data_IF_440041508770
#
_entry.id   IF_440041508770
#
_cell.length_a   1.000
_cell.length_b   1.000
_cell.length_c   1.000
_cell.angle_alpha   90.00
_cell.angle_beta   90.00
_cell.angle_gamma   90.00
#
_symmetry.space_group_name_H-M   'P 1'
#
loop_
_entity.id
_entity.type
_entity.pdbx_description
1 polymer ?
#
# COMPACT_ATOMS: atom_id res chain seq x y z
N UNK A 1 20.36 12.37 4.08
CA UNK A 1 20.47 10.83 4.66
C UNK A 1 21.42 10.81 6.09
N UNK A 2 20.85 10.02 7.23
CA UNK A 2 21.79 9.18 8.02
C UNK A 2 22.67 8.63 7.67
N UNK A 3 23.78 7.73 7.83
CA UNK A 3 24.72 6.84 7.37
C UNK A 3 23.79 5.60 7.92
N UNK A 4 23.47 4.51 6.76
CA UNK A 4 22.85 3.49 7.40
C UNK A 4 23.53 2.72 8.08
N UNK A 5 22.83 2.06 9.23
CA UNK A 5 23.56 1.36 10.30
C UNK A 5 24.72 2.09 11.82
N UNK A 6 24.52 3.26 11.62
CA UNK A 6 25.13 4.24 12.64
C UNK A 6 25.01 4.62 12.81
N UNK A 7 23.57 6.01 12.74
CA UNK A 7 22.31 6.61 14.09
C UNK A 7 21.45 6.96 13.29
N UNK A 8 20.37 7.02 13.72
CA UNK A 8 19.30 7.82 13.36
C UNK A 8 18.71 8.74 14.01
N UNK A 9 18.85 10.06 12.65
CA UNK A 9 18.22 11.21 13.07
C UNK A 9 16.78 11.82 12.58
N UNK A 10 16.07 10.27 13.49
CA UNK A 10 14.55 11.17 13.54
C UNK A 10 14.23 11.48 14.87
N UNK A 11 13.51 12.31 15.05
CA UNK A 11 13.03 12.80 15.98
C UNK A 11 12.24 11.96 16.79
N UNK A 12 11.04 11.30 16.17
CA UNK A 12 10.48 10.21 16.98
C UNK A 12 10.65 9.06 16.08
N UNK A 13 11.04 7.67 16.75
CA UNK A 13 11.44 6.13 16.53
C UNK A 13 9.62 5.45 16.00
N UNK A 14 9.69 4.68 15.10
CA UNK A 14 8.55 3.83 15.24
C UNK A 14 8.83 2.45 15.42
N UNK A 15 8.03 1.75 16.44
CA UNK A 15 8.25 0.21 16.83
C UNK A 15 8.60 -0.79 15.39
N UNK A 16 8.00 -0.34 14.19
CA UNK A 16 7.90 -0.90 13.29
C UNK A 16 9.73 -1.27 12.41
N UNK A 17 10.80 -0.44 13.09
CA UNK A 17 11.54 -0.10 12.58
C UNK A 17 12.30 -1.49 12.79
N UNK A 18 12.49 -1.94 13.72
CA UNK A 18 13.39 -3.03 13.95
C UNK A 18 12.55 -4.55 14.03
N UNK A 19 11.46 -5.32 13.45
CA UNK A 19 10.31 -6.21 13.55
C UNK A 19 9.40 -6.21 12.53
N UNK A 20 9.38 -5.21 11.83
CA UNK A 20 8.19 -5.50 10.63
C UNK A 20 8.54 -6.06 9.50
N UNK A 21 8.52 -7.70 9.28
CA UNK A 21 8.56 -8.33 8.03
C UNK A 21 6.87 -9.66 8.11
N UNK A 22 6.75 -9.97 7.20
CA UNK A 22 5.36 -10.18 7.00
C UNK A 22 5.87 -11.58 5.44
N UNK A 23 5.16 -12.15 5.29
CA UNK A 23 5.54 -13.82 4.35
C UNK A 23 3.74 -12.82 3.22
N UNK A 24 3.65 -13.04 2.00
CA UNK A 24 2.65 -12.55 1.16
C UNK A 24 2.10 -14.75 1.34
N UNK A 25 0.71 -14.40 1.52
CA UNK A 25 -0.10 -15.78 1.82
C UNK A 25 -0.53 -16.14 0.33
N UNK A 26 0.22 -16.97 -0.60
CA UNK A 26 0.13 -16.79 -1.98
C UNK A 26 -0.87 -18.08 -1.99
N UNK A 27 -0.67 -19.10 -1.02
CA UNK A 27 -2.11 -20.23 -1.14
C UNK A 27 -3.30 -19.55 -1.14
N UNK A 28 -3.68 -18.72 -0.33
CA UNK A 28 -4.87 -17.96 -0.45
C UNK A 28 -4.84 -16.79 -1.47
N UNK A 29 -4.17 -16.25 -1.79
CA UNK A 29 -4.03 -15.10 -3.17
C UNK A 29 -4.86 -15.45 -4.16
N UNK A 30 -5.60 -15.24 -4.82
CA UNK A 30 -7.03 -15.55 -5.82
C UNK A 30 -6.14 -15.05 -6.92
N UNK A 31 -5.06 -13.98 -6.81
CA UNK A 31 -4.76 -13.49 -8.23
C UNK A 31 -2.72 -14.01 -7.90
N UNK A 32 -2.10 -13.36 -8.70
CA UNK A 32 -0.69 -13.48 -9.06
C UNK A 32 -0.50 -13.16 -7.72
N UNK A 33 0.72 -13.53 -7.15
CA UNK A 33 2.03 -13.39 -6.04
C UNK A 33 2.24 -12.08 -6.69
N UNK A 34 2.88 -11.32 -5.31
CA UNK A 34 3.54 -9.99 -5.59
C UNK A 34 4.89 -10.20 -6.58
N UNK A 35 5.62 -11.09 -6.29
CA UNK A 35 6.99 -11.43 -6.77
C UNK A 35 6.62 -11.96 -8.31
N UNK A 36 5.92 -12.25 -8.55
CA UNK A 36 5.39 -12.12 -9.79
C UNK A 36 5.23 -11.79 -11.11
N UNK A 37 4.45 -11.19 -10.07
CA UNK A 37 4.21 -9.36 -10.92
C UNK A 37 5.42 -8.68 -11.37
N UNK A 38 6.27 -8.84 -10.84
CA UNK A 38 7.88 -8.12 -10.70
C UNK A 38 8.53 -8.68 -11.29
N UNK A 39 8.36 -9.58 -12.16
CA UNK A 39 8.71 -10.59 -13.20
C UNK A 39 9.43 -11.45 -12.48
N UNK A 40 9.54 -12.13 -11.43
CA UNK A 40 9.91 -13.47 -11.26
C UNK A 40 9.26 -14.88 -10.98
N UNK A 41 10.03 -15.84 -11.59
CA UNK A 41 8.86 -17.12 -11.23
C UNK A 41 8.56 -17.65 -10.35
N UNK A 42 7.26 -18.08 -10.19
CA UNK A 42 6.48 -18.63 -9.26
C UNK A 42 7.36 -19.55 -8.05
N UNK A 43 8.10 -20.09 -8.36
CA UNK A 43 9.37 -21.02 -7.35
C UNK A 43 10.50 -20.14 -7.30
N UNK A 44 10.69 -18.82 -7.42
CA UNK A 44 11.47 -17.67 -7.16
C UNK A 44 11.42 -17.74 -5.42
N UNK A 45 12.47 -17.82 -4.79
CA UNK A 45 12.76 -17.14 -3.51
C UNK A 45 13.24 -15.78 -3.66
N UNK A 46 12.34 -14.68 -3.01
CA UNK A 46 12.43 -13.63 -2.80
C UNK A 46 12.45 -12.84 -1.90
N UNK A 47 13.00 -11.56 -1.81
CA UNK A 47 12.51 -10.33 -0.64
C UNK A 47 12.25 -9.39 -1.43
N UNK A 48 11.32 -8.86 -1.34
CA UNK A 48 10.76 -7.15 -1.37
C UNK A 48 11.01 -6.16 0.27
N UNK A 49 11.74 -4.96 -0.02
CA UNK A 49 12.22 -4.27 0.69
C UNK A 49 11.57 -3.31 0.41
N UNK A 50 10.42 -2.39 1.28
CA UNK A 50 9.77 -1.15 0.90
C UNK A 50 10.19 0.18 2.06
N UNK A 51 10.70 1.61 1.75
CA UNK A 51 10.57 2.77 2.76
C UNK A 51 9.70 2.66 3.23
N UNK A 52 9.00 2.22 4.04
CA UNK A 52 7.61 1.95 4.98
C UNK A 52 7.54 3.61 5.86
N UNK A 53 6.81 4.21 5.76
CA UNK A 53 6.46 5.34 6.54
C UNK A 53 5.50 5.40 7.94
N UNK A 54 4.83 4.00 7.68
CA UNK A 54 3.53 3.80 8.76
C UNK A 54 2.70 2.49 8.70
N UNK A 55 1.73 2.44 9.54
CA UNK A 55 1.29 0.93 9.65
C UNK A 55 0.04 1.14 9.73
N UNK A 56 -1.25 1.02 9.33
CA UNK A 56 -2.74 1.52 9.38
C UNK A 56 -3.38 0.35 9.14
N UNK A 57 -3.99 -0.40 10.38
CA UNK A 57 -4.92 -1.43 10.33
C UNK A 57 -6.17 -0.60 10.05
N UNK A 58 -7.13 -1.25 9.11
CA UNK A 58 -7.82 -1.32 8.37
C UNK A 58 -8.70 -1.98 8.71
N UNK A 59 -9.74 -2.16 9.54
CA UNK A 59 -11.07 -3.25 10.22
C UNK A 59 -12.56 -2.66 9.63
N UNK A 60 -13.24 -3.85 9.38
CA UNK A 60 -14.24 -3.46 8.65
C UNK A 60 -14.76 -3.74 6.97
N UNK A 61 -15.44 -3.98 6.39
CA UNK A 61 -15.85 -4.29 5.18
C UNK A 61 -16.19 -5.61 4.78
N UNK A 62 -16.49 -6.28 6.36
CA UNK A 62 -16.93 -7.80 5.92
C UNK A 62 -18.95 -7.79 5.28
N UNK A 63 -18.89 -8.62 4.24
CA UNK A 63 -20.39 -8.78 3.92
C UNK A 63 -20.88 -7.72 2.92
N UNK A 64 -20.12 -6.67 2.64
CA UNK A 64 -20.54 -5.87 1.76
C UNK A 64 -19.80 -5.52 0.33
N UNK A 65 -20.38 -4.92 -0.41
CA UNK A 65 -20.32 -5.28 -1.64
C UNK A 65 -18.64 -4.85 -1.91
N UNK A 66 -17.69 -4.88 -3.15
CA UNK A 66 -16.67 -4.20 -3.49
C UNK A 66 -16.42 -3.21 -3.59
N UNK A 67 -17.27 -2.69 -3.89
CA UNK A 67 -17.31 -0.88 -3.80
C UNK A 67 -17.37 -0.32 -2.47
N UNK A 68 -17.82 -1.10 -1.58
CA UNK A 68 -18.06 -0.65 0.00
C UNK A 68 -16.48 -0.76 0.47
N UNK A 69 -15.94 -1.81 0.09
CA UNK A 69 -14.91 -2.45 0.68
C UNK A 69 -13.54 -1.12 0.60
N UNK A 70 -13.54 -1.06 -1.34
CA UNK A 70 -12.75 0.07 -1.44
C UNK A 70 -12.54 1.51 -0.89
N UNK A 71 -14.16 1.92 -0.86
CA UNK A 71 -14.56 3.00 -0.16
C UNK A 71 -13.64 3.39 1.35
N UNK A 72 -14.11 2.03 2.04
CA UNK A 72 -13.37 1.92 3.49
C UNK A 72 -11.88 1.59 2.99
N UNK A 73 -11.64 1.31 2.45
CA UNK A 73 -9.93 1.29 2.40
C UNK A 73 -9.50 2.60 2.10
N UNK A 74 -9.72 3.19 0.94
CA UNK A 74 -9.80 4.82 0.50
C UNK A 74 -9.20 5.18 1.62
N UNK A 75 -10.44 5.41 2.66
CA UNK A 75 -10.55 6.54 3.23
C UNK A 75 -9.10 6.37 4.57
N UNK A 76 -8.60 5.09 4.19
CA UNK A 76 -7.00 5.28 5.66
C UNK A 76 -6.20 5.61 4.37
N UNK A 77 -6.33 6.00 3.26
CA UNK A 77 -4.84 6.57 2.58
C UNK A 77 -4.77 7.76 2.37
N UNK A 78 -4.87 8.90 3.69
CA UNK A 78 -4.77 10.36 3.15
C UNK A 78 -2.97 10.38 2.57
N UNK A 79 -3.06 11.17 2.30
CA UNK A 79 -1.60 11.83 1.58
C UNK A 79 -1.01 12.15 2.99
N UNK A 80 0.42 12.41 2.67
CA UNK A 80 1.18 12.08 3.56
C UNK A 80 2.91 13.02 3.09
N UNK A 81 3.65 13.46 4.39
CA UNK A 81 4.66 14.35 4.21
C UNK A 81 5.88 13.68 4.02
N UNK A 82 6.22 13.23 3.09
CA UNK A 82 7.83 12.39 2.65
C UNK A 82 7.45 11.09 2.49
N UNK A 83 6.65 10.45 3.10
CA UNK A 83 5.92 9.26 2.72
C UNK A 83 6.48 8.07 1.80
N UNK A 84 7.31 8.69 0.54
CA UNK A 84 7.45 8.10 -0.62
C UNK A 84 6.32 8.27 -1.48
N UNK A 85 6.73 8.33 -2.66
CA UNK A 85 5.69 8.27 -3.63
C UNK A 85 4.32 7.16 -4.13
N UNK A 86 4.38 6.46 -3.22
CA UNK A 86 3.60 4.70 -3.15
C UNK A 86 3.31 4.73 -1.82
N UNK A 87 2.37 3.57 -1.83
CA UNK A 87 1.63 2.87 -1.19
C UNK A 87 1.60 0.98 -1.32
N UNK A 88 1.94 0.46 -0.33
CA UNK A 88 1.53 -0.75 0.11
C UNK A 88 0.49 -1.08 0.57
N UNK A 89 -0.64 -1.84 0.22
CA UNK A 89 -1.78 -2.49 0.64
C UNK A 89 -1.51 -3.81 0.83
N UNK A 90 -1.51 -3.93 1.97
CA UNK A 90 -1.89 -5.57 2.28
C UNK A 90 -3.23 -6.03 2.42
N UNK A 91 -3.81 -6.31 1.43
CA UNK A 91 -5.16 -6.83 1.66
C UNK A 91 -5.47 -8.19 2.31
N UNK A 92 -6.32 -8.58 3.40
CA UNK A 92 -6.50 -9.53 3.92
C UNK A 92 -7.41 -10.41 3.58
N UNK A 93 -6.98 -11.86 3.63
CA UNK A 93 -7.68 -12.76 2.65
C UNK A 93 -9.14 -12.66 2.34
N UNK A 94 -10.29 -12.31 3.57
CA UNK A 94 -11.28 -12.19 3.13
C UNK A 94 -11.80 -10.95 2.16
N UNK A 95 -10.87 -9.79 2.04
CA UNK A 95 -11.54 -8.99 1.07
C UNK A 95 -11.10 -9.29 -0.32
N UNK A 96 -9.22 -10.11 -0.20
CA UNK A 96 -8.77 -10.43 -1.66
C UNK A 96 -9.84 -11.52 -2.26
N UNK A 97 -10.44 -12.29 -1.19
CA UNK A 97 -11.19 -13.65 -2.07
C UNK A 97 -12.92 -12.57 -2.83
N UNK A 98 -13.44 -11.75 -1.78
CA UNK A 98 -14.00 -11.23 -1.99
C UNK A 98 -14.61 -10.59 -3.44
N UNK A 99 -13.39 -9.39 -3.34
CA UNK A 99 -13.03 -8.99 -4.75
C UNK A 99 -12.68 -8.94 -5.62
N UNK A 100 -11.90 -10.42 -5.57
CA UNK A 100 -11.87 -11.60 -6.77
C UNK A 100 -13.04 -12.01 -7.15
N UNK A 101 -14.11 -12.58 -6.10
CA UNK A 101 -15.74 -13.48 -6.57
C UNK A 101 -16.54 -11.95 -7.76
N UNK A 102 -16.10 -10.90 -7.11
CA UNK A 102 -16.80 -9.71 -7.43
C UNK A 102 -15.95 -9.54 -9.62
N UNK A 103 -15.21 -10.41 -9.43
CA UNK A 103 -14.56 -10.31 -10.98
C UNK A 103 -13.23 -9.17 -10.71
N UNK A 104 -13.56 -8.53 -9.57
CA UNK A 104 -11.95 -7.23 -9.65
C UNK A 104 -10.62 -7.97 -10.26
N UNK A 105 -9.74 -7.37 -10.69
CA UNK A 105 -8.32 -7.55 -11.41
C UNK A 105 -7.59 -6.40 -10.38
N UNK A 106 -6.39 -6.79 -9.93
CA UNK A 106 -5.52 -6.12 -9.13
C UNK A 106 -5.13 -4.52 -9.67
N UNK A 107 -5.09 -4.53 -11.25
CA UNK A 107 -5.50 -3.33 -11.90
C UNK A 107 -6.74 -2.43 -11.74
N UNK A 108 -7.86 -3.29 -11.60
CA UNK A 108 -9.12 -2.52 -11.26
C UNK A 108 -9.37 -1.92 -9.88
N UNK A 109 -8.75 -2.68 -9.04
CA UNK A 109 -8.87 -2.40 -7.40
C UNK A 109 -7.39 -1.20 -7.58
N UNK A 110 -6.43 -0.90 -7.98
CA UNK A 110 -5.43 0.34 -7.67
C UNK A 110 -6.05 1.41 -8.32
N UNK A 111 -6.75 1.32 -9.66
CA UNK A 111 -7.26 2.56 -10.32
C UNK A 111 -8.68 2.87 -9.29
N UNK A 112 -9.36 1.99 -8.81
CA UNK A 112 -10.57 2.27 -8.04
C UNK A 112 -9.88 3.07 -6.63
N UNK A 113 -9.22 2.76 -6.34
CA UNK A 113 -8.49 2.95 -4.41
C UNK A 113 -7.85 4.53 -5.50
N UNK A 114 -7.30 4.83 -6.41
CA UNK A 114 -6.58 5.77 -6.33
C UNK A 114 -7.60 6.64 -7.51
N UNK A 115 -8.92 6.87 -7.54
CA UNK A 115 -9.86 7.32 -7.66
C UNK A 115 -10.75 7.92 -6.41
N UNK A 116 -10.58 6.67 -5.18
CA UNK A 116 -11.20 6.72 -4.16
C UNK A 116 -10.22 7.50 -3.43
N UNK A 117 -9.40 7.55 -3.38
CA UNK A 117 -8.14 7.99 -2.08
C UNK A 117 -8.27 9.65 -2.31
N UNK A 118 -8.87 10.45 -2.25
CA UNK A 118 -8.32 12.22 -2.66
C UNK A 118 -9.11 12.91 -1.51
N UNK A 119 -8.92 13.91 -0.80
CA UNK A 119 -9.11 14.29 0.28
C UNK A 119 -8.87 16.05 -0.47
N UNK A 120 -10.04 16.64 0.11
CA UNK A 120 -10.25 18.20 0.03
C UNK A 120 -8.55 19.07 0.43
N UNK A 121 -8.01 19.50 -0.57
CA UNK A 121 -7.09 20.73 0.04
C UNK A 121 -7.01 21.18 1.25
N UNK A 122 -8.19 21.78 1.50
CA UNK A 122 -8.65 23.08 2.25
C UNK A 122 -7.99 21.91 4.21
N UNK A 123 -8.26 20.78 3.83
CA UNK A 123 -8.22 19.73 4.84
C UNK A 123 -6.93 19.85 5.31
N UNK A 124 -5.38 20.34 4.61
CA UNK A 124 -4.49 20.19 4.96
C UNK A 124 -3.86 21.73 5.23
N UNK A 125 -2.48 21.77 5.82
CA UNK A 125 -1.94 23.32 5.63
C UNK A 125 -1.38 23.48 4.39
N UNK A 126 -1.97 24.53 3.58
CA UNK A 126 -1.48 25.20 2.60
C UNK A 126 -0.31 24.89 2.04
N UNK A 127 0.73 25.19 2.89
CA UNK A 127 2.11 24.42 1.99
C UNK A 127 2.27 22.87 1.85
N UNK A 128 1.87 22.44 2.59
CA UNK A 128 1.56 20.91 2.03
C UNK A 128 0.67 20.46 1.17
N UNK A 129 -0.72 21.68 0.76
CA UNK A 129 -1.67 21.00 -0.20
C UNK A 129 -0.52 21.64 -1.59
N UNK A 130 0.30 22.52 -1.43
CA UNK A 130 0.49 22.98 -2.62
C UNK A 130 2.14 22.32 -2.87
N UNK A 131 2.66 21.48 -2.00
CA UNK A 131 3.74 20.59 -1.83
C UNK A 131 3.46 19.71 -3.18
N UNK A 132 2.18 19.19 -2.33
CA UNK A 132 1.42 17.49 -2.94
C UNK A 132 0.90 17.57 -3.99
N UNK A 133 0.41 18.71 -4.61
CA UNK A 133 -0.11 19.22 -5.78
C UNK A 133 1.15 19.86 -6.86
N UNK A 134 2.28 19.99 -6.89
CA UNK A 134 3.35 20.15 -7.11
C UNK A 134 3.84 19.13 -7.69
N UNK A 135 4.09 18.42 -6.74
CA UNK A 135 4.66 16.55 -6.81
C UNK A 135 3.33 15.74 -7.85
N UNK A 136 2.67 16.26 -7.97
CA UNK A 136 1.27 15.54 -9.57
C UNK A 136 0.46 14.68 -8.16
N UNK A 137 0.33 15.31 -7.63
CA UNK A 137 -0.62 14.74 -6.67
C UNK A 137 -1.78 15.17 -5.68
N UNK A 138 -2.04 16.43 -6.62
CA UNK A 138 -3.26 17.25 -6.80
C UNK A 138 -3.60 18.04 -7.81
N UNK A 139 -5.03 18.32 -7.68
CA UNK A 139 -5.26 19.28 -8.89
C UNK A 139 -5.78 20.62 -8.15
N UNK A 140 -5.74 21.03 -6.91
CA UNK A 140 -6.08 22.48 -6.65
C UNK A 140 -7.40 22.60 -5.69
N UNK A 141 -7.99 21.41 -6.15
CA UNK A 141 -9.35 21.10 -5.02
C UNK A 141 -9.19 20.06 -3.87
N UNK A 142 -8.55 18.46 -4.36
CA UNK A 142 -8.38 18.12 -4.01
C UNK A 142 -6.61 17.62 -4.09
N UNK A 143 -6.20 16.77 -3.19
CA UNK A 143 -4.68 15.76 -2.75
C UNK A 143 -5.20 14.30 -2.64
N UNK A 144 -4.50 13.95 -2.84
CA UNK A 144 -3.84 12.39 -2.68
C UNK A 144 -2.49 11.53 -3.11
N UNK A 145 -2.38 10.51 -2.65
CA UNK A 145 -0.97 9.76 -2.41
C UNK A 145 -0.65 9.26 -3.33
N UNK A 146 -1.09 8.76 -4.44
CA UNK A 146 -0.01 8.15 -5.28
C UNK A 146 -0.26 8.90 -6.91
N UNK A 147 0.80 9.35 -7.47
CA UNK A 147 0.43 9.84 -8.52
C UNK A 147 -0.25 9.31 -9.48
N UNK A 148 -0.03 7.84 -9.48
CA UNK A 148 -0.80 7.01 -10.85
C UNK A 148 -0.90 5.81 -9.84
N UNK A 149 -2.23 4.96 -10.54
CA UNK A 149 -2.37 3.55 -9.73
C UNK A 149 -1.37 2.53 -9.76
N UNK A 150 -0.44 2.43 -10.84
CA UNK A 150 0.36 1.63 -10.38
C UNK A 150 1.33 2.03 -9.23
N UNK A 151 1.34 2.73 -8.77
CA UNK A 151 2.04 3.20 -7.31
C UNK A 151 1.22 2.61 -6.04
N UNK A 152 0.30 2.19 -6.32
CA UNK A 152 -0.43 1.08 -5.45
C UNK A 152 0.04 -0.46 -5.65
N UNK A 153 0.48 -0.41 -4.80
CA UNK A 153 1.76 -2.15 -4.42
C UNK A 153 0.40 -3.27 -4.00
N UNK A 154 0.19 -4.04 -4.48
CA UNK A 154 -1.21 -4.82 -3.60
C UNK A 154 -0.61 -6.37 -3.14
N UNK A 155 -0.19 -6.55 -2.34
CA UNK A 155 -0.02 -8.27 -1.74
C UNK A 155 -0.56 -8.88 -0.73
N UNK A 156 -1.43 -10.16 -1.11
CA UNK A 156 -2.08 -10.14 0.08
C UNK A 156 -1.63 -11.18 1.18
N UNK A 157 -1.61 -11.02 2.68
CA UNK A 157 -1.19 -11.43 3.45
C UNK A 157 -2.57 -11.64 4.60
N UNK A 158 -1.78 -11.96 5.64
CA UNK A 158 -2.56 -12.50 7.20
C UNK A 158 -3.42 -13.59 7.06
N UNK A 159 -4.14 -13.95 7.93
CA UNK A 159 -4.97 -15.08 7.59
C UNK A 159 -6.77 -14.74 7.59
N UNK A 160 -7.67 -15.31 8.31
CA UNK A 160 -9.48 -14.87 8.23
C UNK A 160 -9.58 -14.21 8.98
N UNK A 161 -10.54 -12.65 8.39
CA UNK A 161 -10.61 -11.72 9.18
C UNK A 161 -10.73 -10.65 7.94
N UNK A 162 -11.56 -9.57 8.39
CA UNK A 162 -12.33 -8.37 7.98
C UNK A 162 -10.91 -7.19 7.95
N UNK A 163 -9.84 -7.36 7.54
CA UNK A 163 -8.59 -6.82 8.23
C UNK A 163 -7.85 -6.37 6.72
N UNK A 164 -7.12 -5.21 6.64
CA UNK A 164 -6.36 -4.84 5.39
C UNK A 164 -5.40 -4.29 6.14
N UNK A 165 -4.37 -3.89 5.88
CA UNK A 165 -2.99 -2.68 6.16
C UNK A 165 -2.80 -2.44 5.25
N UNK A 166 -2.58 -0.41 5.37
CA UNK A 166 -2.34 0.33 4.58
C UNK A 166 -0.59 0.94 4.98
N UNK A 167 0.35 0.82 4.09
CA UNK A 167 1.36 1.34 4.23
C UNK A 167 1.97 2.17 3.18
N UNK A 168 1.81 3.60 3.52
CA UNK A 168 3.26 4.87 2.63
C UNK A 168 4.32 4.26 2.39
N UNK A 169 4.25 3.85 1.29
CA UNK A 169 5.73 2.93 0.68
C UNK A 169 6.66 3.73 -0.49
N UNK A 170 7.73 3.53 -0.43
CA UNK A 170 8.39 3.79 -1.74
C UNK A 170 8.58 2.90 -2.32
N UNK A 171 9.21 3.04 -3.50
CA UNK A 171 9.29 1.82 -4.77
C UNK A 171 10.16 0.68 -3.81
N UNK A 172 9.58 -0.22 -4.12
CA UNK A 172 10.24 -1.49 -3.96
C UNK A 172 11.31 -1.95 -4.85
N UNK A 173 12.04 -2.31 -3.84
CA UNK A 173 13.51 -3.27 -4.45
C UNK A 173 13.57 -4.54 -3.76
N UNK A 174 12.82 -5.93 -4.74
CA UNK A 174 12.85 -7.06 -4.94
C UNK A 174 14.43 -7.61 -5.60
N UNK A 175 14.64 -8.16 -4.45
CA UNK A 175 16.21 -9.29 -4.90
C UNK A 175 15.13 -10.91 -4.69
N UNK A 176 16.11 -11.98 -5.52
CA UNK A 176 16.46 -13.49 -4.97
C UNK A 176 17.35 -13.85 -3.93
N UNK A 177 16.51 -14.57 -2.75
CA UNK A 177 17.79 -14.83 -1.91
C UNK A 177 18.81 -15.91 -2.26
N UNK A 178 18.20 -16.82 -3.18
CA UNK A 178 18.60 -17.59 -4.25
C UNK A 178 18.12 -18.36 -5.09
N UNK A 179 19.03 -18.60 -6.07
CA UNK A 179 18.06 -19.05 -7.76
C UNK A 179 18.15 -21.17 -7.28
N UNK A 180 16.93 -21.29 -7.46
CA UNK A 180 17.66 -22.87 -7.74
C UNK A 180 18.58 -23.34 -8.54
#
# INVERSE_FOLDING_TARGET
GALPGVYSKTSFGSPLRYSYICGENEEENPWTPFHVDRGFAREASVVTVFKASNFCNISGGEGVGPEEILRQIATNMPPMYGGGDGVLLLLGVNHAESLHKAGLTKQAIRERLWQLARLPASHFASDFAQMEIAAGRGDGETVWRARSPDEIYLAVAGGPGPQDVYIGAGMPQTRLIRGI
#
